data_IF_003031777982
#
_entry.id   IF_003031777982
#
_cell.length_a   1.000
_cell.length_b   1.000
_cell.length_c   1.000
_cell.angle_alpha   90.00
_cell.angle_beta   90.00
_cell.angle_gamma   90.00
#
_symmetry.space_group_name_H-M   'P 1'
#
loop_
_entity.id
_entity.type
_entity.pdbx_description
1 polymer ?
#
# COMPACT_ATOMS: atom_id res chain seq x y z
N UNK A 1 35.56 -2.95 -8.75
CA UNK A 1 34.94 -1.67 -9.02
C UNK A 1 33.69 -1.49 -10.02
N UNK A 2 32.59 -2.76 -9.89
CA UNK A 2 31.62 -2.28 -11.30
C UNK A 2 30.43 -1.65 -11.03
N UNK A 3 30.55 -0.76 -11.86
CA UNK A 3 30.18 0.36 -12.19
C UNK A 3 28.93 -0.10 -13.09
N UNK A 4 27.53 0.06 -11.83
CA UNK A 4 25.96 -0.71 -12.48
C UNK A 4 26.03 0.53 -12.84
N UNK A 5 25.37 0.70 -14.67
CA UNK A 5 24.48 1.04 -15.52
C UNK A 5 23.43 1.07 -15.09
N UNK A 6 22.62 1.81 -14.35
CA UNK A 6 21.12 1.93 -14.41
C UNK A 6 20.31 2.50 -15.41
N UNK A 7 20.43 1.48 -16.24
CA UNK A 7 19.19 1.55 -17.30
C UNK A 7 17.60 2.38 -16.59
N UNK A 8 17.67 3.68 -17.42
CA UNK A 8 16.24 4.10 -17.22
C UNK A 8 15.21 3.42 -18.37
N UNK A 9 14.19 2.63 -17.63
CA UNK A 9 13.23 2.03 -17.95
C UNK A 9 12.22 3.40 -18.67
N UNK A 10 11.52 3.55 -19.53
CA UNK A 10 11.10 4.49 -20.18
C UNK A 10 9.53 4.33 -19.34
N UNK A 11 9.09 5.27 -18.30
CA UNK A 11 7.60 4.93 -17.79
C UNK A 11 6.67 5.49 -18.85
N UNK A 12 6.55 5.69 -19.49
CA UNK A 12 5.88 5.48 -20.93
C UNK A 12 4.61 4.39 -20.97
N UNK A 13 4.03 3.65 -19.64
CA UNK A 13 3.28 3.73 -19.83
C UNK A 13 1.82 4.59 -20.17
N UNK A 14 1.24 4.51 -20.97
CA UNK A 14 -0.08 5.94 -21.66
C UNK A 14 -1.12 5.59 -20.81
N UNK A 15 -1.52 6.62 -20.43
CA UNK A 15 -2.49 7.21 -19.12
C UNK A 15 -3.65 6.83 -20.56
N UNK A 16 -4.07 5.46 -20.40
CA UNK A 16 -5.20 5.21 -21.22
C UNK A 16 -6.18 5.75 -20.58
N UNK A 17 -6.92 6.75 -20.87
CA UNK A 17 -8.29 7.29 -19.45
C UNK A 17 -9.55 6.16 -19.48
N UNK A 18 -9.44 5.79 -18.74
CA UNK A 18 -10.64 4.85 -18.09
C UNK A 18 -11.88 5.29 -18.82
N UNK A 19 -12.29 6.06 -19.27
CA UNK A 19 -13.13 6.20 -19.89
C UNK A 19 -13.44 5.60 -21.31
N UNK A 20 -12.09 5.47 -21.74
CA UNK A 20 -11.38 4.60 -23.38
C UNK A 20 -11.66 3.30 -22.89
N UNK A 21 -10.94 2.74 -21.63
CA UNK A 21 -11.67 1.18 -21.63
C UNK A 21 -13.19 0.92 -21.95
N UNK A 22 -13.59 1.59 -21.43
CA UNK A 22 -14.90 1.22 -21.22
C UNK A 22 -16.08 1.78 -22.63
N UNK A 23 -15.52 2.57 -23.42
CA UNK A 23 -16.11 2.65 -24.66
C UNK A 23 -15.56 1.32 -25.70
N UNK A 24 -14.50 0.97 -25.48
CA UNK A 24 -14.40 -0.51 -26.23
C UNK A 24 -15.03 -1.55 -26.09
N UNK A 25 -15.86 -1.55 -24.55
CA UNK A 25 -16.52 -2.39 -24.12
C UNK A 25 -18.16 -2.34 -24.44
N UNK A 26 -18.30 -1.22 -25.33
CA UNK A 26 -19.55 -0.95 -26.08
C UNK A 26 -19.65 -0.49 -27.45
N UNK A 27 -18.03 -1.46 -28.60
CA UNK A 27 -17.96 -1.42 -29.62
C UNK A 27 -18.81 -2.80 -30.09
N UNK A 28 -20.27 -2.54 -30.82
CA UNK A 28 -21.00 -3.85 -31.11
C UNK A 28 -19.75 -4.50 -32.14
N UNK A 29 -19.55 -6.23 -31.62
CA UNK A 29 -19.05 -7.33 -32.25
C UNK A 29 -19.62 -7.59 -33.23
N UNK A 30 -20.40 -7.21 -33.88
CA UNK A 30 -21.48 -7.82 -35.09
C UNK A 30 -20.62 -7.99 -36.76
N UNK A 31 -19.25 -7.42 -36.28
CA UNK A 31 -18.64 -7.16 -37.46
C UNK A 31 -17.60 -8.14 -37.92
N UNK A 32 -17.13 -9.23 -36.84
CA UNK A 32 -16.24 -10.01 -36.73
C UNK A 32 -16.63 -11.59 -37.36
N UNK A 33 -18.41 -11.71 -37.13
CA UNK A 33 -18.64 -13.08 -37.49
C UNK A 33 -19.11 -13.08 -38.81
N UNK A 34 -19.20 -12.28 -40.04
CA UNK A 34 -19.68 -12.21 -40.93
C UNK A 34 -18.38 -11.34 -41.72
N UNK A 35 -17.55 -12.43 -42.31
CA UNK A 35 -17.10 -12.71 -42.94
C UNK A 35 -15.85 -13.54 -43.78
N UNK A 36 -16.26 -14.54 -43.96
CA UNK A 36 -15.27 -15.66 -44.84
C UNK A 36 -16.37 -16.77 -45.50
N UNK A 37 -16.60 -15.74 -46.27
CA UNK A 37 -17.13 -16.87 -47.81
C UNK A 37 -16.23 -16.94 -48.33
N UNK A 38 -15.91 -18.18 -48.77
CA UNK A 38 -14.70 -18.85 -49.10
C UNK A 38 -13.98 -18.96 -50.71
N UNK A 39 -13.04 -18.69 -51.08
CA UNK A 39 -12.30 -18.83 -52.39
C UNK A 39 -10.64 -19.41 -51.74
N UNK A 40 -10.34 -20.00 -51.74
CA UNK A 40 -9.10 -20.53 -52.21
C UNK A 40 -8.66 -21.85 -52.09
N UNK A 41 -8.41 -22.91 -52.75
CA UNK A 41 -8.13 -24.05 -52.52
C UNK A 41 -7.33 -24.35 -51.69
N UNK A 42 -7.81 -26.21 -51.10
CA UNK A 42 -6.82 -27.12 -50.68
C UNK A 42 -5.82 -26.65 -49.48
N UNK A 43 -6.06 -26.11 -48.25
CA UNK A 43 -5.43 -25.80 -47.19
C UNK A 43 -6.43 -25.96 -46.04
N UNK A 44 -6.47 -27.12 -44.79
CA UNK A 44 -7.47 -27.03 -43.90
C UNK A 44 -6.83 -25.55 -42.73
N UNK A 45 -7.68 -24.54 -42.99
CA UNK A 45 -7.07 -23.77 -42.16
C UNK A 45 -8.34 -23.78 -40.69
N UNK A 46 -7.25 -23.68 -39.61
CA UNK A 46 -7.81 -24.23 -37.94
C UNK A 46 -9.15 -23.06 -38.02
N UNK A 47 -10.05 -23.49 -38.11
CA UNK A 47 -11.54 -22.47 -37.98
C UNK A 47 -11.47 -22.05 -36.19
N UNK A 48 -11.58 -21.09 -35.69
CA UNK A 48 -11.48 -20.44 -34.54
C UNK A 48 -13.09 -20.65 -34.30
N UNK A 49 -13.48 -21.38 -33.33
CA UNK A 49 -14.51 -21.96 -32.73
C UNK A 49 -15.52 -20.19 -32.69
N UNK A 50 -16.52 -19.97 -32.76
CA UNK A 50 -17.21 -18.69 -32.44
C UNK A 50 -17.61 -18.96 -30.78
N UNK A 51 -17.01 -18.01 -30.22
CA UNK A 51 -17.37 -17.30 -29.27
C UNK A 51 -18.95 -17.77 -28.54
N UNK A 52 -19.19 -18.42 -27.62
CA UNK A 52 -20.99 -18.81 -27.41
C UNK A 52 -21.43 -17.38 -26.41
N UNK A 53 -20.35 -16.94 -25.86
CA UNK A 53 -21.21 -15.60 -25.33
C UNK A 53 -21.14 -14.53 -26.11
N UNK A 54 -20.46 -14.42 -27.60
CA UNK A 54 -21.06 -13.24 -28.25
C UNK A 54 -21.55 -13.50 -29.41
N UNK A 55 -21.62 -15.44 -29.57
CA UNK A 55 -22.22 -15.40 -30.83
C UNK A 55 -24.26 -15.54 -30.56
N UNK A 56 -24.21 -15.26 -28.63
CA UNK A 56 -25.66 -15.14 -28.45
C UNK A 56 -26.07 -13.88 -28.52
N UNK A 57 -27.09 -13.47 -29.47
CA UNK A 57 -27.77 -12.24 -29.00
C UNK A 57 -28.15 -12.03 -27.82
N UNK A 58 -28.95 -12.76 -27.32
CA UNK A 58 -29.39 -12.59 -25.31
C UNK A 58 -28.34 -12.66 -24.55
N UNK A 59 -27.48 -12.94 -25.02
CA UNK A 59 -26.21 -12.80 -23.95
C UNK A 59 -25.36 -11.51 -23.75
N UNK A 60 -25.84 -11.10 -24.84
CA UNK A 60 -25.14 -9.69 -25.54
C UNK A 60 -25.46 -8.49 -25.12
N UNK A 61 -27.04 -9.08 -25.56
CA UNK A 61 -28.24 -7.84 -25.04
C UNK A 61 -28.19 -7.66 -23.18
N UNK A 62 -28.14 -8.79 -22.77
CA UNK A 62 -27.99 -8.31 -21.56
C UNK A 62 -27.24 -8.22 -20.17
N UNK A 63 -25.71 -8.18 -21.09
CA UNK A 63 -24.59 -7.92 -20.84
C UNK A 63 -24.36 -6.44 -20.86
N UNK A 64 -25.30 -5.55 -21.67
CA UNK A 64 -25.56 -4.42 -22.40
C UNK A 64 -26.34 -3.52 -21.09
N UNK A 65 -27.29 -4.30 -21.05
CA UNK A 65 -28.35 -4.23 -19.69
C UNK A 65 -27.88 -3.92 -18.10
N UNK A 66 -26.99 -4.96 -18.03
CA UNK A 66 -26.10 -5.08 -16.74
C UNK A 66 -25.12 -3.96 -16.90
N UNK A 67 -24.80 -3.36 -17.67
CA UNK A 67 -23.48 -2.66 -17.61
C UNK A 67 -24.24 -1.20 -17.57
N UNK A 68 -25.27 -0.92 -18.39
CA UNK A 68 -26.35 -0.23 -18.52
C UNK A 68 -27.23 0.41 -16.57
N UNK A 69 -27.78 -0.46 -16.08
CA UNK A 69 -28.25 -0.57 -15.07
C UNK A 69 -26.87 -0.49 -13.57
N UNK A 70 -25.80 -0.80 -14.36
CA UNK A 70 -24.97 -0.16 -13.12
C UNK A 70 -24.52 0.91 -12.92
N UNK A 71 -24.09 1.59 -14.18
CA UNK A 71 -23.53 2.76 -14.51
C UNK A 71 -24.93 3.66 -13.91
N UNK A 72 -26.36 3.63 -14.40
CA UNK A 72 -27.07 4.35 -13.80
C UNK A 72 -27.59 4.28 -12.18
N UNK A 73 -26.65 3.13 -11.17
CA UNK A 73 -26.65 3.29 -9.90
C UNK A 73 -27.87 2.77 -9.92
N UNK A 74 -28.93 1.43 -10.61
CA UNK A 74 -30.49 0.98 -10.12
C UNK A 74 -29.69 -0.28 -9.95
N UNK A 75 -28.49 -0.90 -10.12
CA UNK A 75 -28.56 -2.31 -9.35
C UNK A 75 -27.57 -2.17 -8.24
N UNK A 76 -28.32 -2.94 -6.82
CA UNK A 76 -27.44 -2.76 -6.05
C UNK A 76 -25.64 -2.59 -5.65
N UNK A 77 -24.86 -1.70 -5.48
CA UNK A 77 -23.31 -1.43 -5.87
C UNK A 77 -23.30 -2.04 -4.45
N UNK A 78 -23.08 -3.78 -4.41
CA UNK A 78 -22.04 -4.39 -3.52
C UNK A 78 -20.62 -4.41 -4.41
N UNK A 79 -19.99 -3.59 -3.21
CA UNK A 79 -18.39 -2.49 -3.58
C UNK A 79 -17.52 -4.24 -3.67
N UNK A 80 -16.93 -4.50 -4.85
CA UNK A 80 -16.34 -5.63 -4.63
C UNK A 80 -14.97 -5.48 -3.49
N UNK A 81 -14.59 -6.71 -2.75
CA UNK A 81 -13.77 -6.80 -1.63
C UNK A 81 -12.29 -5.71 -1.95
N UNK A 82 -11.93 -5.68 -3.04
CA UNK A 82 -10.81 -4.93 -3.38
C UNK A 82 -11.25 -3.57 -3.46
N UNK A 83 -12.44 -2.94 -4.03
CA UNK A 83 -12.69 -1.58 -4.34
C UNK A 83 -13.20 -1.08 -2.75
N UNK A 84 -13.22 -2.05 -1.50
CA UNK A 84 -13.71 -1.47 -0.43
C UNK A 84 -12.45 -1.00 0.07
N UNK A 85 -11.58 -2.24 -0.07
CA UNK A 85 -9.90 -2.10 0.11
C UNK A 85 -9.59 -1.04 0.40
N UNK A 86 -9.23 -0.68 -1.23
CA UNK A 86 -8.57 0.32 -1.66
C UNK A 86 -9.27 1.94 -1.11
N UNK A 87 -10.35 1.72 -1.27
CA UNK A 87 -11.21 3.19 -0.28
C UNK A 87 -11.05 3.04 1.06
N UNK A 88 -10.68 2.42 1.47
CA UNK A 88 -10.57 2.10 2.90
C UNK A 88 -8.56 2.66 3.17
N UNK A 89 -7.93 1.79 2.65
CA UNK A 89 -6.62 2.89 2.68
C UNK A 89 -6.26 4.03 2.20
N UNK A 90 -7.26 4.44 1.30
CA UNK A 90 -7.16 5.65 0.53
C UNK A 90 -7.59 6.36 1.88
N UNK A 91 -8.72 6.33 2.20
CA UNK A 91 -9.49 7.18 3.47
C UNK A 91 -8.03 7.26 4.88
N UNK A 92 -7.44 5.82 5.31
CA UNK A 92 -6.41 5.58 6.06
C UNK A 92 -5.63 6.33 5.90
N UNK A 93 -4.86 6.85 4.46
CA UNK A 93 -3.61 7.80 4.31
C UNK A 93 -3.99 9.16 4.64
N UNK A 94 -5.11 9.69 4.06
CA UNK A 94 -5.55 10.86 4.04
C UNK A 94 -5.83 11.40 5.86
N UNK A 95 -6.18 10.70 6.64
CA UNK A 95 -6.03 10.70 7.94
C UNK A 95 -4.91 10.76 8.38
N UNK A 96 -4.12 9.77 8.15
CA UNK A 96 -2.97 9.94 8.56
C UNK A 96 -1.80 11.13 8.37
N UNK A 97 -2.44 11.29 7.19
CA UNK A 97 -1.62 12.90 6.81
C UNK A 97 -2.57 13.98 7.33
N UNK A 98 -3.47 13.75 7.62
CA UNK A 98 -4.25 14.95 9.00
C UNK A 98 -3.71 15.29 10.11
N UNK A 99 -3.33 14.00 10.63
CA UNK A 99 -3.08 13.79 11.82
C UNK A 99 -1.28 13.96 12.09
N UNK A 100 -0.50 13.89 11.47
CA UNK A 100 0.86 14.31 10.76
C UNK A 100 0.75 15.49 10.74
N UNK A 101 0.06 17.12 10.20
CA UNK A 101 0.28 18.13 10.24
C UNK A 101 -0.13 18.73 11.39
N UNK A 102 -1.04 17.54 12.35
CA UNK A 102 -1.79 18.27 13.46
C UNK A 102 -0.20 18.29 14.63
N UNK A 103 -0.75 19.82 15.07
CA UNK A 103 0.27 19.95 16.59
C UNK A 103 0.21 18.43 17.40
N UNK A 104 1.61 17.88 18.11
CA UNK A 104 1.01 16.88 18.92
C UNK A 104 0.12 17.22 20.07
N UNK A 105 -0.51 16.23 20.32
CA UNK A 105 -1.75 16.27 21.94
C UNK A 105 -1.07 17.09 22.99
N UNK A 106 -1.59 17.90 23.68
CA UNK A 106 -1.31 18.38 25.49
C UNK A 106 -0.97 16.94 25.93
N UNK A 107 -1.91 15.82 25.60
CA UNK A 107 -1.43 14.70 26.42
C UNK A 107 0.53 13.71 26.13
N UNK A 108 0.26 14.15 24.73
CA UNK A 108 1.44 13.62 24.03
C UNK A 108 2.80 14.13 24.39
N UNK A 109 2.81 15.80 24.45
CA UNK A 109 3.88 16.39 24.93
C UNK A 109 4.03 16.37 25.97
N UNK A 110 3.06 15.76 27.26
CA UNK A 110 3.32 15.61 28.74
C UNK A 110 3.95 14.53 29.15
N UNK A 111 3.92 13.19 28.08
CA UNK A 111 4.46 11.93 27.91
C UNK A 111 5.98 11.81 27.08
N UNK A 112 5.97 13.14 26.33
CA UNK A 112 7.43 13.34 25.63
C UNK A 112 8.02 13.84 26.71
N UNK A 113 7.55 14.69 27.65
CA UNK A 113 8.46 15.46 28.92
C UNK A 113 8.58 14.36 29.92
N UNK A 114 7.63 13.16 30.15
CA UNK A 114 8.24 12.53 31.37
C UNK A 114 9.15 11.52 30.84
N UNK A 115 9.10 11.19 29.43
CA UNK A 115 10.14 10.52 28.71
C UNK A 115 11.64 11.50 28.70
N UNK A 116 11.46 12.23 28.86
CA UNK A 116 13.23 13.06 28.63
C UNK A 116 13.28 12.93 30.05
N UNK A 117 12.65 13.39 31.32
CA UNK A 117 13.35 13.53 32.40
C UNK A 117 13.56 12.57 32.65
N UNK A 118 12.85 10.81 32.87
CA UNK A 118 13.11 9.62 32.66
C UNK A 118 14.81 9.36 32.40
N UNK A 119 14.93 9.79 30.91
CA UNK A 119 16.20 9.39 30.33
C UNK A 119 17.58 10.42 31.00
N UNK A 120 17.00 11.26 31.29
CA UNK A 120 17.98 12.13 31.90
C UNK A 120 18.28 11.45 33.22
N UNK A 121 17.63 11.11 33.94
CA UNK A 121 17.73 9.99 35.53
C UNK A 121 18.89 8.86 35.42
N UNK A 122 18.27 8.34 34.44
CA UNK A 122 19.24 7.47 34.01
C UNK A 122 20.55 7.64 33.45
N UNK A 123 20.51 8.46 32.73
CA UNK A 123 22.15 8.75 32.60
C UNK A 123 23.11 9.28 33.85
N UNK A 124 22.45 9.90 34.73
CA UNK A 124 22.76 10.12 35.52
C UNK A 124 23.08 9.58 36.62
N UNK A 125 22.10 8.57 37.07
CA UNK A 125 22.22 7.48 37.94
C UNK A 125 23.54 6.21 36.74
N UNK A 126 23.56 6.36 35.62
CA UNK A 126 24.59 5.38 35.36
C UNK A 126 26.43 6.82 35.33
N UNK A 127 26.11 7.59 35.10
CA UNK A 127 27.16 8.41 35.46
C UNK A 127 27.72 8.09 36.71
N UNK A 128 26.50 8.49 38.12
CA UNK A 128 26.98 7.88 39.34
C UNK A 128 27.54 6.80 39.79
N UNK A 129 27.30 5.51 38.85
CA UNK A 129 27.78 4.34 39.04
C UNK A 129 29.18 4.00 38.21
N UNK A 130 29.14 4.57 37.47
CA UNK A 130 30.63 4.83 36.89
C UNK A 130 31.67 5.46 37.13
N UNK A 131 31.13 6.56 38.20
CA UNK A 131 31.52 7.26 38.97
C UNK A 131 32.34 6.48 40.08
N UNK A 132 31.95 5.94 41.04
CA UNK A 132 31.62 5.01 42.08
C UNK A 132 32.54 3.57 41.25
N UNK A 133 32.83 3.27 40.26
CA UNK A 133 33.54 2.27 40.09
C UNK A 133 35.45 3.09 39.49
N UNK A 134 35.38 4.26 39.11
CA UNK A 134 35.94 4.89 38.62
C UNK A 134 37.32 5.35 39.87
N UNK A 135 36.58 5.35 41.52
CA UNK A 135 37.81 5.40 42.39
C UNK A 135 38.42 4.33 42.65
N UNK A 136 39.66 5.26 42.85
CA UNK A 136 40.49 3.90 43.15
C UNK A 136 40.48 3.27 44.45
N UNK A 137 40.99 2.11 43.88
CA UNK A 137 40.86 1.24 45.32
C UNK A 137 41.03 1.46 46.49
N UNK A 138 42.15 2.11 46.99
CA UNK A 138 42.75 2.41 48.15
C UNK A 138 41.78 3.40 48.66
N UNK A 139 41.22 3.87 48.00
CA UNK A 139 40.15 5.19 48.84
C UNK A 139 38.80 4.77 49.38
N UNK A 140 38.47 3.35 48.78
CA UNK A 140 37.45 2.90 48.57
C UNK A 140 38.08 1.81 49.63
N UNK A 141 38.78 1.24 50.12
CA UNK A 141 38.89 0.50 51.19
C UNK A 141 39.33 0.91 52.29
N UNK A 142 39.95 2.14 52.39
CA UNK A 142 40.08 3.13 53.54
C UNK A 142 39.07 3.51 54.36
N UNK A 143 37.50 3.57 53.57
CA UNK A 143 36.45 4.52 53.99
C UNK A 143 35.49 3.10 54.34
N UNK A 144 35.61 1.56 54.20
CA UNK A 144 35.82 0.86 54.85
C UNK A 144 35.78 0.16 55.80
N UNK A 145 37.26 0.45 56.11
CA UNK A 145 38.22 0.05 57.64
C UNK A 145 37.55 1.26 58.80
N UNK A 146 37.66 2.39 58.20
CA UNK A 146 36.83 3.30 59.24
C UNK A 146 35.78 3.59 59.61
N UNK A 147 34.82 2.78 58.83
CA UNK A 147 33.26 1.79 59.66
C UNK A 147 33.72 0.53 60.07
N UNK A 148 33.99 -0.11 60.41
CA UNK A 148 34.98 -1.47 61.22
C UNK A 148 35.18 -0.96 62.73
N UNK A 149 36.21 0.06 62.36
CA UNK A 149 36.83 0.11 63.68
C UNK A 149 35.91 1.06 64.67
N UNK A 150 34.67 1.30 64.62
CA UNK A 150 33.67 2.10 65.68
C UNK A 150 32.72 1.05 65.87
N UNK A 151 32.77 0.20 65.53
CA UNK A 151 31.77 -1.21 66.45
C UNK A 151 32.37 -2.05 67.75
#
# INVERSE_FOLDING_TARGET
MHLIQSTQVPQNMGLRNRKDRHHCWMVLPSQVIENQQQEDGDLIKPRKLPNPILASHQHRSLHQELLFCHRRGVLPKRKTELQSVLEHKRRELHKQRELALQPPSDLEVKLRTRRQRIQVYELEEKKRSEDLKNVPEFVRVRQTLKHVSNS
#
